data_IF_208100368627
#
_entry.id   IF_208100368627
#
_cell.length_a   1.000
_cell.length_b   1.000
_cell.length_c   1.000
_cell.angle_alpha   90.00
_cell.angle_beta   90.00
_cell.angle_gamma   90.00
#
_symmetry.space_group_name_H-M   'P 1'
#
loop_
_entity.id
_entity.type
_entity.pdbx_description
1 polymer ?
#
# COMPACT_ATOMS: atom_id res chain seq x y z
N UNK A 1 -23.12 14.52 9.01
CA UNK A 1 -22.87 13.53 10.48
C UNK A 1 -21.42 14.02 10.34
N UNK A 2 -21.11 14.88 11.23
CA UNK A 2 -19.35 14.62 11.98
C UNK A 2 -19.71 13.89 13.34
N UNK A 3 -20.09 13.16 13.33
CA UNK A 3 -19.82 12.01 14.85
C UNK A 3 -18.83 12.54 15.54
N UNK A 4 -19.73 13.35 16.11
CA UNK A 4 -18.22 13.83 17.52
C UNK A 4 -18.13 12.83 18.76
N UNK A 5 -17.16 11.89 18.71
CA UNK A 5 -16.70 10.67 19.71
C UNK A 5 -16.54 11.35 20.85
N UNK A 6 -17.69 11.64 22.04
CA UNK A 6 -17.27 11.94 23.20
C UNK A 6 -16.57 11.06 24.04
N UNK A 7 -15.53 11.10 24.13
CA UNK A 7 -15.23 9.96 24.87
C UNK A 7 -15.28 10.59 26.71
N UNK A 8 -15.51 9.72 26.93
CA UNK A 8 -16.04 10.27 29.03
C UNK A 8 -15.19 9.75 29.34
N UNK A 9 -13.91 10.12 29.89
CA UNK A 9 -12.92 9.70 31.05
C UNK A 9 -12.95 9.84 32.30
N UNK A 10 -13.29 8.34 32.99
CA UNK A 10 -13.17 8.61 34.44
C UNK A 10 -12.33 9.01 34.95
N UNK A 11 -12.19 10.07 35.56
CA UNK A 11 -10.81 10.51 36.03
C UNK A 11 -11.25 10.00 37.64
N UNK A 12 -9.87 9.60 37.53
CA UNK A 12 -9.38 8.52 38.71
C UNK A 12 -8.92 9.19 40.34
N UNK A 13 -9.70 8.57 41.48
CA UNK A 13 -9.31 9.48 42.49
C UNK A 13 -8.39 10.01 43.24
N UNK A 14 -6.84 9.28 42.88
CA UNK A 14 -5.97 9.88 43.12
C UNK A 14 -5.43 11.10 42.22
N UNK A 15 -6.02 11.70 41.46
CA UNK A 15 -6.57 13.17 40.94
C UNK A 15 -6.88 14.20 41.53
N UNK A 16 -7.57 13.91 41.98
CA UNK A 16 -8.25 14.65 43.26
C UNK A 16 -8.05 15.37 44.19
N UNK A 17 -6.62 14.33 44.94
CA UNK A 17 -5.27 14.84 45.69
C UNK A 17 -4.69 15.37 45.08
N UNK A 18 -4.04 15.86 43.71
CA UNK A 18 -3.24 16.73 43.58
C UNK A 18 -4.09 18.30 43.43
N UNK A 19 -2.99 19.32 43.92
CA UNK A 19 -3.26 20.63 43.54
C UNK A 19 -4.34 20.98 42.21
N UNK A 20 -4.81 21.85 42.41
CA UNK A 20 -5.29 22.11 41.07
C UNK A 20 -4.31 22.38 39.93
N UNK A 21 -3.38 23.02 39.78
CA UNK A 21 -2.27 23.07 38.74
C UNK A 21 -1.51 21.81 38.25
N UNK A 22 -1.76 20.83 39.28
CA UNK A 22 -0.93 19.04 38.99
C UNK A 22 -2.43 18.44 37.90
N UNK A 23 -3.28 18.65 38.23
CA UNK A 23 -4.39 18.06 37.53
C UNK A 23 -4.57 18.78 36.07
N UNK A 24 -4.97 19.52 35.98
CA UNK A 24 -4.70 20.07 34.88
C UNK A 24 -3.43 19.63 33.47
N UNK A 25 -2.28 19.86 34.60
CA UNK A 25 -1.40 19.05 33.66
C UNK A 25 -1.10 17.97 33.24
N UNK A 26 -1.58 17.52 34.24
CA UNK A 26 -1.65 15.91 33.95
C UNK A 26 -2.51 15.34 32.83
N UNK A 27 -4.18 16.05 33.07
CA UNK A 27 -5.10 16.10 32.16
C UNK A 27 -4.59 16.22 31.02
N UNK A 28 -3.93 17.07 30.50
CA UNK A 28 -2.92 17.69 29.72
C UNK A 28 -2.22 16.98 28.84
N UNK A 29 -1.45 16.46 29.58
CA UNK A 29 -0.76 15.44 29.16
C UNK A 29 -1.53 14.12 28.65
N UNK A 30 -2.07 13.23 29.43
CA UNK A 30 -2.89 12.58 28.77
C UNK A 30 -3.98 12.99 27.72
N UNK A 31 -4.46 13.47 27.49
CA UNK A 31 -4.79 14.10 26.65
C UNK A 31 -4.57 13.93 25.17
N UNK A 32 -2.94 14.82 25.17
CA UNK A 32 -2.09 14.88 23.87
C UNK A 32 -1.84 13.12 23.77
N UNK A 33 -1.68 12.20 24.91
CA UNK A 33 -1.28 11.10 24.32
C UNK A 33 -2.04 10.55 23.69
N UNK A 34 -3.38 10.45 24.32
CA UNK A 34 -4.87 9.76 23.91
C UNK A 34 -4.85 10.08 22.54
N UNK A 35 -4.63 10.97 22.30
CA UNK A 35 -4.99 11.95 20.83
C UNK A 35 -4.25 11.38 19.92
N UNK A 36 -3.19 11.76 20.09
CA UNK A 36 -1.86 11.04 19.32
C UNK A 36 -2.01 9.48 18.70
N UNK A 37 -2.79 8.55 20.01
CA UNK A 37 -2.45 6.99 20.02
C UNK A 37 -3.75 6.74 18.82
N UNK A 38 -5.20 7.53 19.08
CA UNK A 38 -6.41 7.37 18.86
C UNK A 38 -6.25 7.67 16.91
N UNK A 39 -5.55 9.35 17.02
CA UNK A 39 -5.19 9.10 15.33
C UNK A 39 -4.45 7.84 14.81
N UNK A 40 -3.28 7.53 15.28
CA UNK A 40 -2.63 6.36 14.97
C UNK A 40 -2.89 4.97 14.67
N UNK A 41 -4.36 4.86 15.46
CA UNK A 41 -4.93 3.72 15.46
C UNK A 41 -5.77 3.75 14.25
N UNK A 42 -6.90 5.37 14.11
CA UNK A 42 -7.95 5.36 13.12
C UNK A 42 -7.37 5.18 11.62
N UNK A 43 -5.92 5.70 11.48
CA UNK A 43 -4.94 6.05 10.38
C UNK A 43 -4.94 4.80 9.81
N UNK A 44 -4.41 3.78 10.92
CA UNK A 44 -4.17 2.44 10.72
C UNK A 44 -5.50 0.91 10.00
N UNK A 45 -6.12 1.45 10.93
CA UNK A 45 -7.68 0.77 10.78
C UNK A 45 -8.37 1.22 9.25
N UNK A 46 -8.14 2.40 9.50
CA UNK A 46 -8.38 2.71 7.81
C UNK A 46 -7.93 2.22 6.46
N UNK A 47 -6.58 2.32 6.69
CA UNK A 47 -5.22 1.64 5.62
C UNK A 47 -5.75 0.12 5.40
N UNK A 48 -5.76 -0.16 6.25
CA UNK A 48 -6.25 -1.74 6.74
C UNK A 48 -7.41 -2.25 5.77
N UNK A 49 -8.54 -1.52 6.05
CA UNK A 49 -10.08 -1.72 6.07
C UNK A 49 -10.50 -1.12 4.31
N UNK A 50 -9.53 -0.09 3.72
CA UNK A 50 -9.49 0.50 2.43
C UNK A 50 -8.76 -1.24 1.74
N UNK A 51 -7.42 -1.14 1.84
CA UNK A 51 -6.36 -2.39 1.41
C UNK A 51 -7.34 -3.60 1.25
N UNK A 52 -8.24 -4.33 2.42
CA UNK A 52 -9.16 -5.31 2.31
C UNK A 52 -10.30 -5.28 0.75
N UNK A 53 -11.10 -3.52 1.26
CA UNK A 53 -12.06 -3.42 0.30
C UNK A 53 -11.53 -3.30 -1.46
N UNK A 54 -10.73 -2.41 -1.46
CA UNK A 54 -9.89 -2.24 -2.42
C UNK A 54 -9.14 -3.46 -3.09
N UNK A 55 -8.78 -4.59 -2.53
CA UNK A 55 -7.96 -5.89 -3.31
C UNK A 55 -7.17 -5.63 -3.34
N UNK A 56 -6.47 -4.62 -2.48
CA UNK A 56 -4.83 -4.14 -3.02
C UNK A 56 -3.91 -4.78 -2.32
N UNK A 57 -4.18 -5.62 -1.65
CA UNK A 57 -3.22 -6.96 -0.67
C UNK A 57 -2.77 -7.93 -2.00
N UNK A 58 -1.52 -7.76 -2.48
CA UNK A 58 -1.36 -8.36 -3.67
C UNK A 58 -1.54 -7.98 -4.67
N UNK A 59 -1.58 -7.31 -5.49
CA UNK A 59 -1.42 -7.48 -7.04
C UNK A 59 0.17 -7.22 -6.86
N UNK A 60 0.60 -8.71 -6.68
CA UNK A 60 2.17 -9.31 -6.77
C UNK A 60 2.97 -8.31 -8.13
N UNK A 61 3.65 -7.51 -7.36
CA UNK A 61 4.86 -7.12 -8.17
C UNK A 61 5.29 -7.38 -9.36
N UNK A 62 5.13 -7.43 -10.64
CA UNK A 62 5.72 -7.96 -11.45
C UNK A 62 7.60 -7.96 -11.31
N UNK A 63 8.03 -7.72 -10.39
CA UNK A 63 9.77 -7.50 -10.33
C UNK A 63 9.36 -8.08 -8.87
N UNK A 64 8.79 -8.72 -7.83
CA UNK A 64 9.33 -9.55 -6.73
C UNK A 64 10.22 -10.50 -6.85
N UNK A 65 10.78 -11.19 -6.09
CA UNK A 65 11.98 -12.02 -5.69
C UNK A 65 11.34 -13.13 -6.86
N UNK A 66 11.54 -13.80 -7.88
CA UNK A 66 11.03 -14.79 -8.56
C UNK A 66 11.18 -16.22 -7.68
N UNK A 67 9.89 -16.80 -7.30
CA UNK A 67 9.44 -17.87 -6.79
C UNK A 67 9.20 -18.66 -7.56
N UNK A 68 10.29 -19.68 -7.95
CA UNK A 68 10.38 -20.93 -8.89
C UNK A 68 9.41 -21.56 -8.84
N UNK A 69 7.91 -21.62 -9.38
CA UNK A 69 7.41 -22.37 -9.76
C UNK A 69 7.16 -22.69 -11.29
N UNK A 70 7.47 -23.88 -11.42
CA UNK A 70 6.72 -24.46 -12.35
C UNK A 70 5.61 -24.58 -13.05
N UNK A 71 5.05 -25.23 -13.77
CA UNK A 71 3.81 -25.66 -14.71
C UNK A 71 2.67 -24.83 -14.63
N UNK A 72 1.90 -24.54 -15.69
CA UNK A 72 2.11 -25.28 -16.81
C UNK A 72 0.98 -24.16 -17.38
N UNK A 73 1.15 -24.33 -19.72
CA UNK A 73 0.42 -23.65 -20.36
C UNK A 73 -1.35 -24.32 -20.11
N UNK A 74 -2.19 -23.45 -20.91
CA UNK A 74 -2.94 -23.58 -21.98
C UNK A 74 -3.22 -22.54 -23.18
N UNK A 75 -2.60 -23.64 -24.35
CA UNK A 75 -2.83 -22.94 -25.67
C UNK A 75 -3.77 -22.14 -26.15
N UNK A 76 -4.11 -20.88 -26.64
CA UNK A 76 -4.47 -20.12 -27.92
C UNK A 76 -3.47 -19.88 -28.94
N UNK A 77 -3.91 -20.96 -29.95
CA UNK A 77 -2.81 -20.74 -31.18
C UNK A 77 -3.76 -19.58 -31.83
N UNK A 78 -3.57 -18.80 -32.27
CA UNK A 78 -3.11 -17.14 -33.46
C UNK A 78 -1.88 -17.15 -33.49
N UNK A 79 -1.58 -17.94 -35.14
CA UNK A 79 -0.89 -17.66 -36.36
C UNK A 79 0.69 -16.81 -35.98
N UNK A 80 1.47 -17.90 -36.30
CA UNK A 80 2.56 -17.40 -37.24
C UNK A 80 2.84 -15.83 -37.24
N UNK A 81 3.45 -15.13 -36.42
CA UNK A 81 4.20 -14.15 -36.44
C UNK A 81 5.94 -14.01 -35.90
N UNK A 82 6.41 -13.83 -36.81
CA UNK A 82 8.19 -14.32 -36.52
C UNK A 82 8.57 -13.64 -35.62
N UNK A 83 8.84 -13.94 -34.12
CA UNK A 83 9.51 -13.01 -33.04
C UNK A 83 11.24 -12.61 -33.59
N UNK A 84 11.22 -11.31 -34.02
CA UNK A 84 12.13 -10.66 -34.25
C UNK A 84 12.95 -10.05 -33.49
N UNK A 85 14.03 -10.50 -32.97
CA UNK A 85 14.63 -10.36 -31.77
C UNK A 85 15.79 -9.02 -32.19
N UNK A 86 15.39 -8.10 -31.30
CA UNK A 86 16.40 -6.41 -31.45
C UNK A 86 17.82 -6.36 -31.96
N UNK A 87 18.20 -6.02 -32.62
CA UNK A 87 19.64 -5.98 -33.33
C UNK A 87 20.43 -5.19 -32.03
N UNK A 88 20.16 -4.42 -31.50
CA UNK A 88 20.98 -4.05 -30.68
C UNK A 88 21.07 -4.92 -29.45
N UNK A 89 19.37 -5.04 -28.39
CA UNK A 89 19.94 -5.65 -26.97
C UNK A 89 19.04 -6.76 -27.35
N UNK A 90 19.36 -7.91 -28.26
CA UNK A 90 18.77 -9.34 -28.85
C UNK A 90 17.31 -9.28 -27.81
N UNK A 91 16.26 -8.46 -27.07
CA UNK A 91 14.71 -8.96 -26.65
C UNK A 91 13.93 -9.50 -28.33
N UNK A 92 13.45 -10.17 -27.66
CA UNK A 92 12.27 -10.14 -28.53
C UNK A 92 11.49 -9.23 -28.83
N UNK A 93 10.87 -9.03 -29.92
CA UNK A 93 10.40 -7.81 -30.33
C UNK A 93 8.72 -8.43 -31.02
N UNK A 94 7.59 -7.52 -30.63
CA UNK A 94 6.35 -7.99 -31.50
C UNK A 94 6.88 -7.45 -32.62
N UNK A 95 6.10 -8.15 -34.05
CA UNK A 95 5.75 -7.70 -35.49
C UNK A 95 5.35 -6.75 -35.42
N UNK A 96 5.95 -5.63 -35.98
CA UNK A 96 5.49 -4.55 -36.65
C UNK A 96 5.38 -3.17 -35.70
N UNK A 97 6.77 -3.52 -34.86
CA UNK A 97 6.95 -2.43 -34.28
C UNK A 97 8.14 -1.67 -34.43
N UNK A 98 8.56 -0.17 -34.57
CA UNK A 98 8.94 0.76 -35.40
C UNK A 98 10.24 1.09 -34.80
N UNK A 99 9.81 0.23 -33.02
CA UNK A 99 11.23 1.15 -31.81
C UNK A 99 10.75 -0.27 -31.36
N UNK A 100 12.15 -0.54 -30.76
CA UNK A 100 12.41 -1.81 -29.75
C UNK A 100 11.74 -0.92 -28.07
N UNK A 101 10.88 -1.86 -27.65
CA UNK A 101 10.92 -0.91 -26.22
C UNK A 101 11.67 -1.21 -25.30
N UNK A 102 12.11 -1.98 -25.49
CA UNK A 102 13.51 -1.82 -24.60
C UNK A 102 14.76 -1.40 -24.70
N UNK A 103 15.32 -0.90 -25.88
CA UNK A 103 16.71 -0.13 -25.72
C UNK A 103 16.19 0.82 -26.84
N UNK A 104 15.18 1.27 -27.06
CA UNK A 104 15.13 2.87 -28.08
C UNK A 104 15.36 2.24 -29.47
N UNK A 105 15.97 1.15 -29.90
CA UNK A 105 16.47 1.16 -31.12
C UNK A 105 15.30 1.60 -32.33
N UNK A 106 15.65 2.33 -33.17
CA UNK A 106 14.37 2.33 -34.58
C UNK A 106 14.13 0.62 -35.38
N UNK A 107 13.37 0.19 -35.62
CA UNK A 107 13.98 -1.03 -36.11
C UNK A 107 13.10 -0.98 -37.75
N UNK A 108 12.67 0.54 -38.15
CA UNK A 108 12.11 0.26 -39.66
C UNK A 108 11.00 1.21 -39.24
#
# INVERSE_FOLDING_TARGET
MEDTFNLEVKIPEFVKLLGEEGKNQILEEVKKKIDKDVSNIVVKAAREIMAEKLGLDARESPFGPIHTKKQSAPVEEEESKSDLNCPNCQKALEPGVKFCRFCGQKLG
#
